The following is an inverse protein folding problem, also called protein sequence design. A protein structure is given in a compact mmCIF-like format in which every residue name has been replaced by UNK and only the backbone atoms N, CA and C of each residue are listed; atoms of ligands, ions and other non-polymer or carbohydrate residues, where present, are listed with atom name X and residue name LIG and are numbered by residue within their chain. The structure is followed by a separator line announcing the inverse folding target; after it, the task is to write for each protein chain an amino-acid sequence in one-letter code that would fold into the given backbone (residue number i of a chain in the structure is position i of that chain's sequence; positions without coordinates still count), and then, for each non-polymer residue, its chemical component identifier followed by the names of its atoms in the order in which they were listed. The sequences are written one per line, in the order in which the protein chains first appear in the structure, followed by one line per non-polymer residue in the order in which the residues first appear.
data_IF_541859395195
#
_entry.id   IF_541859395195
#
_cell.length_a   1.000
_cell.length_b   1.000
_cell.length_c   1.000
_cell.angle_alpha   90.00
_cell.angle_beta   90.00
_cell.angle_gamma   90.00
#
_symmetry.space_group_name_H-M   'P 1'
#
loop_
_entity.id
_entity.type
_entity.pdbx_description
1 polymer ?
#
# COMPACT_ATOMS: atom_id res chain seq x y z
N UNK A 1 -8.49 -19.55 15.30
CA UNK A 1 -6.91 -19.32 16.06
C UNK A 1 -6.46 -18.43 14.51
N UNK A 2 -6.67 -16.79 14.73
CA UNK A 2 -6.30 -16.61 13.82
C UNK A 2 -4.87 -15.79 14.01
N UNK A 3 -4.20 -16.31 12.68
CA UNK A 3 -3.08 -15.56 12.61
C UNK A 3 -2.91 -14.30 12.98
N UNK A 4 -1.66 -14.05 14.57
CA UNK A 4 -2.11 -12.80 14.77
C UNK A 4 -0.51 -12.03 13.94
N UNK A 5 -0.25 -11.82 13.33
CA UNK A 5 0.89 -11.27 12.29
C UNK A 5 0.78 -11.20 10.86
N UNK A 6 -0.12 -11.55 10.32
CA UNK A 6 -0.36 -11.22 9.03
C UNK A 6 -0.61 -9.34 8.92
N UNK A 7 -0.62 -8.89 8.07
CA UNK A 7 -0.59 -7.40 7.26
C UNK A 7 -1.70 -7.42 6.61
N UNK A 8 -1.58 -8.56 5.25
CA UNK A 8 -2.34 -8.36 4.35
C UNK A 8 -3.47 -9.31 4.61
N UNK A 9 -4.80 -9.40 3.44
CA UNK A 9 -5.93 -10.30 3.87
C UNK A 9 -6.10 -10.30 1.68
N UNK A 10 -6.17 -11.39 1.16
CA UNK A 10 -6.75 -11.74 -0.07
C UNK A 10 -8.36 -12.19 -0.11
N UNK A 11 -8.87 -11.96 0.85
CA UNK A 11 -10.57 -12.22 0.74
C UNK A 11 -11.20 -11.49 -0.04
N UNK A 12 -11.20 -10.53 -0.20
CA UNK A 12 -11.73 -9.18 -1.19
C UNK A 12 -10.90 -9.62 -2.41
N UNK A 13 -9.86 -10.12 -2.41
CA UNK A 13 -8.95 -9.96 -4.11
C UNK A 13 -9.47 -11.75 -4.44
N UNK A 14 -9.64 -12.38 -3.53
CA UNK A 14 -10.68 -13.97 -3.87
C UNK A 14 -11.96 -13.42 -4.05
N UNK A 15 -12.67 -12.72 -3.35
CA UNK A 15 -14.52 -13.03 -3.87
C UNK A 15 -14.08 -11.81 -4.84
N UNK A 16 -13.42 -11.01 -5.56
CA UNK A 16 -13.18 -10.33 -7.16
C UNK A 16 -13.08 -11.33 -7.75
N UNK A 17 -12.09 -12.55 -8.01
CA UNK A 17 -11.68 -13.18 -8.65
C UNK A 17 -12.52 -14.67 -8.96
N UNK A 18 -13.72 -14.69 -8.07
CA UNK A 18 -14.59 -15.50 -8.05
C UNK A 18 -14.23 -16.78 -7.76
N UNK A 19 -12.62 -16.98 -7.24
CA UNK A 19 -12.31 -17.90 -6.76
C UNK A 19 -11.03 -19.02 -7.60
N UNK A 20 -10.97 -17.78 -8.81
CA UNK A 20 -10.03 -17.74 -9.89
C UNK A 20 -8.52 -17.34 -9.44
N UNK A 21 -7.84 -19.05 -9.18
CA UNK A 21 -6.45 -18.45 -8.60
C UNK A 21 -5.25 -17.85 -9.85
N UNK A 22 -5.60 -18.10 -11.16
CA UNK A 22 -4.53 -17.18 -12.07
C UNK A 22 -4.80 -15.48 -11.69
N UNK A 23 -5.95 -14.78 -11.37
CA UNK A 23 -6.24 -13.96 -11.78
C UNK A 23 -5.98 -13.41 -9.72
N UNK A 24 -6.01 -13.84 -9.45
CA UNK A 24 -5.08 -13.33 -8.09
C UNK A 24 -4.12 -13.54 -8.27
N UNK A 25 -3.24 -14.08 -8.61
CA UNK A 25 -2.05 -14.50 -9.29
C UNK A 25 -1.21 -13.15 -10.09
N UNK A 26 -2.08 -12.86 -11.26
CA UNK A 26 -2.24 -11.56 -12.06
C UNK A 26 -2.09 -10.48 -11.22
N UNK A 27 -3.19 -10.19 -10.37
CA UNK A 27 -2.58 -9.29 -9.64
C UNK A 27 -2.02 -9.14 -8.47
N UNK A 28 -1.78 -10.17 -7.66
CA UNK A 28 -0.45 -10.01 -6.91
C UNK A 28 0.64 -9.80 -7.56
N UNK A 29 1.11 -10.14 -9.07
CA UNK A 29 2.14 -10.00 -9.55
C UNK A 29 2.47 -8.72 -10.38
N UNK A 30 0.97 -7.80 -11.01
CA UNK A 30 1.09 -6.76 -10.78
C UNK A 30 1.50 -5.77 -9.77
N UNK A 31 1.10 -6.03 -8.55
CA UNK A 31 1.17 -5.18 -7.50
C UNK A 31 2.55 -5.09 -7.60
N UNK A 32 3.41 -6.15 -6.97
CA UNK A 32 4.63 -6.14 -7.14
C UNK A 32 5.34 -5.51 -8.17
N UNK A 33 4.74 -5.57 -9.51
CA UNK A 33 5.70 -4.68 -10.27
C UNK A 33 6.00 -2.97 -10.54
N UNK A 34 4.89 -2.25 -9.49
CA UNK A 34 3.84 -1.87 -9.35
C UNK A 34 4.61 -0.90 -8.78
N UNK A 35 4.84 -1.05 -7.45
CA UNK A 35 4.69 -0.87 -6.06
C UNK A 35 6.13 0.07 -5.54
N UNK A 36 6.97 -0.50 -5.90
CA UNK A 36 8.29 -0.19 -6.46
C UNK A 36 8.40 1.43 -6.85
N UNK A 37 7.72 1.76 -8.30
CA UNK A 37 7.86 3.17 -8.50
C UNK A 37 6.77 4.09 -7.73
N UNK A 38 5.57 3.39 -7.41
CA UNK A 38 4.54 3.91 -6.83
C UNK A 38 5.17 4.53 -5.68
N UNK A 39 6.40 3.58 -4.14
CA UNK A 39 6.79 3.94 -3.32
C UNK A 39 7.99 5.33 -3.55
N UNK A 40 8.57 4.84 -4.82
CA UNK A 40 9.77 6.19 -5.66
C UNK A 40 8.94 7.40 -5.50
N UNK A 41 7.80 7.44 -6.39
CA UNK A 41 7.15 8.60 -6.43
C UNK A 41 6.96 9.33 -5.11
N UNK A 42 6.06 8.57 -3.67
CA UNK A 42 5.38 9.28 -2.67
C UNK A 42 6.65 9.79 -2.21
N UNK A 43 7.88 8.91 -2.11
CA UNK A 43 9.16 9.88 -1.62
C UNK A 43 9.59 10.87 -2.20
N UNK A 44 9.65 10.84 -3.43
CA UNK A 44 10.05 12.16 -4.61
C UNK A 44 9.21 13.42 -4.03
N UNK A 45 7.80 13.11 -4.04
CA UNK A 45 6.68 14.14 -3.15
C UNK A 45 7.45 14.49 -2.02
N UNK A 46 7.71 13.95 -1.11
CA UNK A 46 8.02 13.85 0.44
C UNK A 46 9.35 15.40 0.22
N UNK A 47 10.18 14.54 -0.80
CA UNK A 47 11.82 15.58 -1.21
C UNK A 47 11.72 17.17 -1.50
N UNK A 48 10.23 17.16 -2.31
CA UNK A 48 10.46 18.53 -2.71
C UNK A 48 9.50 19.05 -2.24
N UNK A 49 8.87 18.85 -1.07
CA UNK A 49 7.71 19.45 -0.16
C UNK A 49 6.32 19.89 -0.97
N UNK A 50 6.15 18.85 -1.78
CA UNK A 50 4.96 19.25 -2.29
C UNK A 50 3.47 18.36 -1.78
N UNK A 51 3.07 19.00 -1.05
CA UNK A 51 1.44 18.47 -0.29
C UNK A 51 0.76 18.27 -1.38
N UNK A 52 0.18 18.74 -2.26
CA UNK A 52 -0.90 18.47 -3.29
C UNK A 52 -0.18 16.91 -4.08
N UNK A 53 0.97 16.69 -4.63
CA UNK A 53 1.69 15.98 -4.89
C UNK A 53 1.58 14.60 -4.11
N UNK A 54 2.07 15.00 -2.94
CA UNK A 54 2.10 14.28 -1.80
C UNK A 54 0.58 13.61 -1.14
N UNK A 55 -0.75 14.31 -1.80
CA UNK A 55 -2.05 14.00 -1.49
C UNK A 55 -2.68 12.76 -2.40
N UNK A 56 -2.09 13.31 -3.87
CA UNK A 56 -2.46 12.27 -4.73
C UNK A 56 -1.51 10.86 -5.02
N UNK A 57 -0.56 11.44 -4.39
CA UNK A 57 0.02 9.39 -4.38
C UNK A 57 -0.05 9.10 -3.50
N UNK A 58 -1.02 9.72 -1.90
CA UNK A 58 -1.55 9.17 -0.55
C UNK A 58 -2.89 7.91 -1.77
N UNK A 59 -3.71 9.34 -2.19
CA UNK A 59 -4.68 8.21 -2.66
C UNK A 59 -4.45 7.10 -3.88
N UNK A 60 -3.30 7.68 -4.84
CA UNK A 60 -3.42 6.33 -5.38
C UNK A 60 -3.03 4.90 -5.01
N UNK A 61 -1.67 4.91 -3.95
CA UNK A 61 -1.50 3.69 -3.29
C UNK A 61 -2.27 3.78 -2.26
N UNK A 62 -3.04 4.10 -1.55
CA UNK A 62 -4.22 3.58 -0.80
C UNK A 62 -5.11 2.96 -1.41
N UNK A 63 -5.59 2.90 -2.73
CA UNK A 63 -6.18 2.32 -3.86
C UNK A 63 -5.38 0.92 -4.23
N UNK A 64 -4.69 0.42 -4.33
CA UNK A 64 -3.14 -0.32 -4.52
C UNK A 64 -3.54 -1.39 -3.30
N UNK A 65 -3.25 -1.03 -1.76
CA UNK A 65 -2.73 -1.51 -0.44
C UNK A 65 -4.37 -1.92 -0.29
N UNK A 66 -5.32 -1.40 -0.67
CA UNK A 66 -6.69 -1.53 0.20
C UNK A 66 -7.27 -2.82 -0.76
N UNK A 67 -6.85 -3.38 -1.56
CA UNK A 67 -7.42 -4.89 -2.65
C UNK A 67 -6.65 -5.88 -1.68
N UNK A 68 -5.69 -5.78 -0.68
CA UNK A 68 -4.99 -6.27 -0.12
C UNK A 68 -5.40 -6.41 1.13
N UNK A 69 -6.29 -5.48 1.23
CA UNK A 69 -7.15 -5.01 3.10
C UNK A 69 -6.00 -5.01 3.88
N UNK A 70 -4.63 -4.09 3.79
CA UNK A 70 -3.78 -3.49 4.26
C UNK A 70 -4.10 -2.45 5.00
N UNK A 71 -5.05 -2.92 6.25
CA UNK A 71 -5.78 -1.86 6.51
C UNK A 71 -4.85 -1.05 7.63
N UNK A 72 -3.72 -1.52 7.82
CA UNK A 72 -2.39 -0.38 8.71
C UNK A 72 -2.15 0.68 7.66
N UNK A 73 -1.84 0.13 6.80
CA UNK A 73 -1.16 1.15 5.44
C UNK A 73 -2.09 1.94 4.96
N UNK A 74 -3.50 1.53 4.76
CA UNK A 74 -4.79 2.33 4.46
C UNK A 74 -5.31 3.48 5.21
N UNK A 75 -5.09 3.66 6.43
CA UNK A 75 -4.95 3.91 7.22
C UNK A 75 -4.42 5.46 7.26
N UNK A 76 -3.16 5.31 7.28
CA UNK A 76 -2.06 6.11 7.58
C UNK A 76 -1.70 7.12 6.00
N UNK A 77 -2.23 6.12 5.01
CA UNK A 77 -2.44 6.86 3.94
C UNK A 77 -3.50 8.15 3.27
N UNK A 78 -4.64 7.40 4.03
CA UNK A 78 -5.94 8.12 4.34
C UNK A 78 -5.52 9.37 5.24
N UNK A 79 -4.77 9.02 6.10
CA UNK A 79 -4.92 10.37 7.03
C UNK A 79 -3.37 11.33 6.33
N UNK A 80 -2.42 11.24 5.95
CA UNK A 80 -1.71 11.53 4.96
C UNK A 80 -2.41 12.41 3.40
N UNK A 81 -3.05 11.39 3.10
CA UNK A 81 -4.10 12.31 1.56
C UNK A 81 -5.11 13.49 2.35
N UNK A 82 -5.74 13.15 3.75
CA UNK A 82 -6.60 14.24 3.95
C UNK A 82 -6.01 15.32 4.44
N UNK A 83 -4.67 15.61 5.51
CA UNK A 83 -3.97 16.40 5.95
C UNK A 83 -3.03 16.85 4.47
N UNK A 84 -2.42 16.20 3.78
CA UNK A 84 -1.70 16.51 2.85
C UNK A 84 -2.96 18.01 1.82
N UNK A 85 -3.78 17.20 1.59
CA UNK A 85 -5.05 18.01 0.89
C UNK A 85 -5.44 19.33 1.62
N UNK A 86 -5.26 19.14 2.99
CA UNK A 86 -5.70 20.58 3.65
C UNK A 86 -4.42 21.29 3.97
N UNK A 87 -3.47 21.14 3.22
CA UNK A 87 -2.36 22.08 3.12
C UNK A 87 -1.25 22.18 4.43
N UNK A 88 -1.32 20.67 5.02
CA UNK A 88 -0.40 20.58 5.80
C UNK A 88 1.20 20.56 5.29
N UNK A 89 1.87 20.98 6.16
CA UNK A 89 3.34 20.80 5.72
C UNK A 89 3.65 19.39 5.31
N UNK A 90 4.71 18.74 4.29
CA UNK A 90 5.34 17.54 4.39
C UNK A 90 6.10 16.92 5.38
N UNK A 91 6.86 18.20 6.26
CA UNK A 91 7.90 17.94 7.55
C UNK A 91 6.83 17.19 8.42
N UNK A 92 5.50 17.66 8.66
CA UNK A 92 4.46 17.07 9.68
C UNK A 92 4.26 15.14 9.41
N UNK A 93 4.81 14.77 8.40
CA UNK A 93 4.45 13.30 8.30
C UNK A 93 5.71 12.73 8.44
N UNK A 94 6.80 13.11 8.61
CA UNK A 94 7.76 12.19 9.00
C UNK A 94 7.64 10.97 10.01
N UNK A 95 6.53 10.72 10.66
CA UNK A 95 6.55 9.82 11.61
C UNK A 95 5.71 8.39 10.99
N UNK A 96 4.69 9.23 10.12
CA UNK A 96 4.04 8.46 8.73
C UNK A 96 4.68 7.94 7.70
N UNK A 97 6.04 8.37 7.56
CA UNK A 97 6.97 8.21 6.21
C UNK A 97 7.70 6.84 7.03
N UNK A 98 8.00 7.22 8.09
CA UNK A 98 8.77 5.85 8.85
C UNK A 98 8.26 4.27 8.83
N UNK A 99 6.55 4.92 9.15
CA UNK A 99 6.05 3.77 9.58
C UNK A 99 5.67 3.23 7.85
N UNK A 100 5.35 3.76 6.88
CA UNK A 100 5.05 3.60 5.62
C UNK A 100 6.14 2.54 5.21
N UNK A 101 7.42 2.96 5.28
CA UNK A 101 8.47 2.14 5.09
C UNK A 101 8.63 0.95 5.14
N UNK A 102 8.65 0.49 6.41
CA UNK A 102 8.34 -0.35 7.42
C UNK A 102 7.32 -0.94 6.76
N UNK A 103 5.95 -0.88 6.77
CA UNK A 103 5.12 -1.35 6.82
C UNK A 103 4.80 -1.78 5.21
N UNK A 104 5.80 -1.29 3.86
CA UNK A 104 6.02 -1.15 2.27
C UNK A 104 6.38 -3.11 2.59
N UNK A 105 7.95 -2.89 3.09
CA UNK A 105 8.76 -3.85 2.98
C UNK A 105 8.06 -5.06 3.65
N UNK A 106 7.42 -5.05 4.62
CA UNK A 106 6.25 -6.51 4.97
C UNK A 106 5.50 -7.03 4.29
N UNK A 107 4.94 -5.82 3.80
CA UNK A 107 3.65 -6.22 2.86
C UNK A 107 4.28 -6.82 1.39
N UNK A 108 5.35 -6.15 1.03
CA UNK A 108 6.00 -7.07 -0.11
C UNK A 108 6.34 -8.10 -0.26
N UNK A 109 7.23 -8.38 1.31
CA UNK A 109 7.62 -9.65 1.54
C UNK A 109 6.42 -10.38 1.76
N UNK A 110 5.34 -10.44 2.17
CA UNK A 110 4.23 -11.16 2.53
C UNK A 110 3.70 -11.55 0.77
N UNK A 111 3.36 -10.54 -0.14
CA UNK A 111 2.88 -10.69 -1.47
C UNK A 111 3.77 -11.66 -2.04
N UNK A 112 4.70 -12.07 -1.99
CA UNK A 112 5.47 -12.49 -2.32
C UNK A 112 5.78 -13.98 -1.92
N UNK A 113 5.42 -13.95 -0.76
CA UNK A 113 4.72 -15.30 -0.45
C UNK A 113 3.83 -15.85 -0.37
N UNK A 114 2.84 -14.89 -0.54
CA UNK A 114 1.34 -15.47 -0.92
C UNK A 114 1.41 -15.74 -2.58
N UNK A 115 2.38 -15.49 -3.32
CA UNK A 115 2.55 -15.73 -4.75
C UNK A 115 2.96 -17.43 -5.05
N UNK A 116 4.42 -17.67 -4.03
CA UNK A 116 4.83 -19.00 -3.84
C UNK A 116 4.14 -19.56 -3.34
N UNK A 117 2.89 -19.79 -2.57
CA UNK A 117 2.02 -20.54 -1.97
C UNK A 117 0.58 -20.77 -3.32
N UNK A 118 0.96 -19.83 -4.40
CA UNK A 118 -0.45 -20.19 -4.87
C UNK A 118 0.26 -21.39 -6.51
N UNK A 119 1.41 -21.51 -6.57
CA UNK A 119 1.85 -22.07 -7.53
C UNK A 119 1.79 -23.30 -7.22
#
# INVERSE_FOLDING_TARGET
MHSNGSLISLNYLNMLADGETAFVHEMLQTFLENIDADIVSFRDAISQGDSIALSERAHKLKGSVQILEAHGMVNILKDIELRAREGEAVQAFQTEFAQLDSLFEQIKTEVQSQLQSLT
#
